data_IF_576136993948
#
_entry.id   IF_576136993948
#
_cell.length_a   1.000
_cell.length_b   1.000
_cell.length_c   1.000
_cell.angle_alpha   90.00
_cell.angle_beta   90.00
_cell.angle_gamma   90.00
#
_symmetry.space_group_name_H-M   'P 1'
#
loop_
_entity.id
_entity.type
_entity.pdbx_description
1 polymer ?
#
# COMPACT_ATOMS: atom_id res chain seq x y z
N UNK A 1 -25.99 -8.31 -2.20
CA UNK A 1 -24.54 -7.56 -0.66
C UNK A 1 -23.23 -7.11 -1.85
N UNK A 2 -22.54 -7.51 -2.58
CA UNK A 2 -21.62 -7.27 -2.94
C UNK A 2 -21.11 -6.00 -3.97
N UNK A 3 -22.56 -5.79 -4.41
CA UNK A 3 -22.43 -4.54 -5.34
C UNK A 3 -22.53 -2.93 -4.14
N UNK A 4 -23.66 -3.46 -2.91
CA UNK A 4 -23.37 -1.97 -2.06
C UNK A 4 -22.19 -2.00 -1.58
N UNK A 5 -21.30 -2.63 -0.67
CA UNK A 5 -19.96 -3.16 -0.44
C UNK A 5 -18.61 -1.81 -1.40
N UNK A 6 -18.79 -2.76 -2.56
CA UNK A 6 -18.06 -1.55 -3.89
C UNK A 6 -18.64 -0.22 -3.80
N UNK A 7 -19.98 0.20 -3.82
CA UNK A 7 -20.56 1.67 -3.29
C UNK A 7 -19.61 2.32 -2.58
N UNK A 8 -19.73 1.59 -1.38
CA UNK A 8 -19.53 2.59 0.08
C UNK A 8 -17.94 2.35 -0.19
N UNK A 9 -17.35 1.22 -0.67
CA UNK A 9 -15.74 1.69 -0.55
C UNK A 9 -15.49 2.68 -2.10
N UNK A 10 -16.11 2.70 -3.10
CA UNK A 10 -15.98 3.98 -4.21
C UNK A 10 -15.65 5.42 -3.11
N UNK A 11 -17.13 5.44 -2.49
CA UNK A 11 -17.17 6.70 -1.95
C UNK A 11 -16.57 7.27 -0.76
N UNK A 12 -15.77 6.29 -0.18
CA UNK A 12 -14.70 6.72 0.46
C UNK A 12 -13.41 6.98 0.02
N UNK A 13 -13.07 5.70 -0.97
CA UNK A 13 -11.86 6.18 -1.53
C UNK A 13 -12.00 7.74 -2.51
N UNK A 14 -13.06 8.19 -3.19
CA UNK A 14 -13.23 9.45 -3.39
C UNK A 14 -13.04 10.29 -2.55
N UNK A 15 -13.13 10.25 -1.52
CA UNK A 15 -13.66 11.18 -0.07
C UNK A 15 -12.03 11.39 0.50
N UNK A 16 -11.70 10.27 0.70
CA UNK A 16 -9.77 10.13 1.00
C UNK A 16 -9.07 10.39 0.19
N UNK A 17 -9.41 10.42 -1.35
CA UNK A 17 -8.68 10.66 -2.70
C UNK A 17 -7.42 11.46 -2.30
N UNK A 18 -7.80 13.11 -2.31
CA UNK A 18 -7.21 13.68 -1.59
C UNK A 18 -5.64 13.35 -0.68
N UNK A 19 -5.79 13.03 0.40
CA UNK A 19 -5.13 12.41 1.31
C UNK A 19 -4.06 11.47 0.22
N UNK A 20 -4.48 10.62 -0.15
CA UNK A 20 -3.89 9.37 -0.71
C UNK A 20 -3.09 9.40 -1.78
N UNK A 21 -3.02 10.54 -2.90
CA UNK A 21 -2.71 11.47 -3.71
C UNK A 21 -1.36 11.88 -3.26
N UNK A 22 -1.53 13.12 -2.45
CA UNK A 22 -0.85 13.71 -1.97
C UNK A 22 0.42 12.44 -0.43
N UNK A 23 -0.11 11.65 -0.58
CA UNK A 23 0.96 10.37 0.16
C UNK A 23 1.60 9.90 -0.80
N UNK A 24 1.23 9.32 -1.71
CA UNK A 24 1.96 9.19 -3.03
C UNK A 24 2.74 9.70 -3.67
N UNK A 25 2.97 11.24 -3.78
CA UNK A 25 3.56 11.86 -4.31
C UNK A 25 5.12 12.36 -3.05
N UNK A 26 4.28 11.97 -1.61
CA UNK A 26 5.59 12.12 -0.77
C UNK A 26 6.59 11.01 -0.54
N UNK A 27 5.71 9.69 -1.40
CA UNK A 27 6.66 8.30 -1.06
C UNK A 27 7.06 8.12 -2.38
N UNK A 28 6.91 8.88 -3.62
CA UNK A 28 8.09 9.27 -4.80
C UNK A 28 9.15 10.14 -4.55
N UNK A 29 9.09 10.80 -2.86
CA UNK A 29 10.04 11.85 -2.87
C UNK A 29 9.71 13.13 -3.62
N UNK A 30 8.67 13.51 -3.78
CA UNK A 30 8.41 14.85 -3.98
C UNK A 30 8.04 15.64 -2.97
N UNK A 31 8.65 16.49 -2.31
CA UNK A 31 8.54 17.79 -1.75
C UNK A 31 8.89 19.33 -1.86
N UNK A 32 8.06 19.55 -2.55
CA UNK A 32 7.72 20.76 -3.41
C UNK A 32 8.17 22.06 -2.07
N UNK A 33 7.31 21.52 -1.13
CA UNK A 33 7.27 22.82 0.51
C UNK A 33 8.59 22.70 0.68
N UNK A 34 9.37 24.29 1.23
CA UNK A 34 10.46 24.24 2.30
C UNK A 34 9.66 23.39 3.09
N UNK A 35 11.12 22.48 3.77
CA UNK A 35 10.96 22.49 5.15
C UNK A 35 11.19 23.70 6.66
N UNK A 36 10.58 23.85 7.67
CA UNK A 36 11.22 24.99 8.80
C UNK A 36 11.70 24.04 9.60
N UNK A 37 12.04 24.61 10.89
CA UNK A 37 12.82 24.50 12.35
C UNK A 37 11.35 24.49 13.08
N UNK A 38 11.51 23.54 13.93
CA UNK A 38 10.62 23.87 14.98
C UNK A 38 11.54 23.09 16.11
N UNK A 39 11.39 23.85 17.45
CA UNK A 39 11.59 23.36 18.98
C UNK A 39 10.34 21.96 19.11
N UNK A 40 10.89 20.49 19.46
CA UNK A 40 10.22 19.72 20.16
C UNK A 40 10.11 19.81 21.38
N UNK A 41 8.51 19.83 22.00
CA UNK A 41 8.02 20.66 23.10
C UNK A 41 8.81 19.06 24.16
N UNK A 42 8.94 18.25 23.93
CA UNK A 42 9.61 17.34 24.69
C UNK A 42 11.01 17.12 25.38
N UNK A 43 11.53 17.28 24.17
CA UNK A 43 13.21 17.31 24.16
C UNK A 43 14.18 18.19 23.93
N UNK A 44 13.43 19.47 23.93
CA UNK A 44 13.84 20.61 23.44
C UNK A 44 15.02 20.89 22.35
N UNK A 45 14.99 20.18 21.61
CA UNK A 45 15.74 19.94 20.26
C UNK A 45 14.91 20.84 19.49
N UNK A 46 15.85 21.39 18.12
CA UNK A 46 15.69 21.96 17.25
C UNK A 46 15.23 20.84 16.22
N UNK A 47 14.47 20.81 15.59
CA UNK A 47 14.29 19.93 14.19
C UNK A 47 13.89 20.57 13.05
N UNK A 48 14.18 19.91 11.88
CA UNK A 48 13.47 20.37 10.51
C UNK A 48 12.35 19.85 9.93
N UNK A 49 11.11 20.26 9.93
CA UNK A 49 10.14 19.32 9.75
C UNK A 49 9.65 20.00 8.15
N UNK A 50 9.24 19.21 7.19
CA UNK A 50 7.83 19.17 6.36
C UNK A 50 6.59 19.49 7.00
N UNK A 51 6.20 20.45 5.94
CA UNK A 51 4.71 20.94 6.09
C UNK A 51 3.86 19.63 6.27
N UNK A 52 3.07 19.95 6.77
CA UNK A 52 1.43 18.72 7.23
C UNK A 52 1.29 18.01 5.83
N UNK A 53 0.53 17.39 5.45
CA UNK A 53 -0.11 17.00 4.68
C UNK A 53 -1.21 17.42 3.60
N UNK A 54 -1.92 18.76 4.86
CA UNK A 54 -2.60 19.71 4.53
C UNK A 54 -2.20 20.41 3.99
N UNK A 55 -0.99 20.98 4.28
CA UNK A 55 -0.60 22.14 3.66
C UNK A 55 0.09 21.45 1.87
N UNK A 56 0.66 20.97 1.57
CA UNK A 56 0.87 19.69 0.51
C UNK A 56 -0.59 19.93 -0.38
N UNK A 57 -1.98 19.31 0.23
CA UNK A 57 -2.99 19.31 -0.31
C UNK A 57 -3.59 20.64 -1.14
N UNK A 58 -3.25 21.23 -0.18
CA UNK A 58 -3.36 23.16 -0.82
C UNK A 58 -2.53 23.77 -1.87
N UNK A 59 -0.93 23.29 -1.81
CA UNK A 59 -0.39 22.97 -2.50
C UNK A 59 -0.94 22.50 -3.97
N UNK A 60 -1.06 21.35 -4.29
CA UNK A 60 -1.64 20.66 -4.79
C UNK A 60 -2.96 21.64 -5.57
N UNK A 61 -3.88 21.80 -4.62
CA UNK A 61 -4.95 22.82 -5.49
C UNK A 61 -4.94 24.19 -6.13
N UNK A 62 -3.55 24.69 -5.65
CA UNK A 62 -3.03 25.81 -6.02
C UNK A 62 -2.57 25.91 -7.89
N UNK A 63 -1.91 24.87 -7.83
CA UNK A 63 -1.06 24.25 -9.48
C UNK A 63 -2.36 24.08 -10.22
N UNK A 64 -2.63 22.53 -9.78
CA UNK A 64 -3.60 22.06 -10.53
C UNK A 64 -5.53 22.26 -10.37
N UNK A 65 -6.09 23.32 -9.67
CA UNK A 65 -7.11 23.39 -9.02
C UNK A 65 -7.73 21.94 -8.03
N UNK A 66 -8.91 22.48 -8.62
CA UNK A 66 -9.93 21.60 -7.20
C UNK A 66 -9.97 20.00 -8.43
N UNK A 67 -10.08 20.24 -9.28
CA UNK A 67 -10.16 18.77 -10.47
C UNK A 67 -8.72 18.02 -10.15
N UNK A 68 -7.36 18.78 -10.00
CA UNK A 68 -6.66 17.92 -9.86
C UNK A 68 -6.29 17.56 -8.58
N UNK A 69 -6.56 17.33 -7.66
CA UNK A 69 -6.81 16.37 -6.54
C UNK A 69 -7.12 15.28 -6.50
N UNK A 70 -7.65 15.39 -8.00
CA UNK A 70 -8.73 13.93 -8.30
C UNK A 70 -8.09 12.87 -9.54
N UNK A 71 -6.63 13.55 -9.74
CA UNK A 71 -5.89 12.88 -10.67
C UNK A 71 -5.61 11.54 -10.30
N UNK A 72 -5.83 10.74 -11.24
CA UNK A 72 -5.55 8.87 -10.71
C UNK A 72 -6.78 8.56 -10.07
N UNK A 73 -7.99 9.58 -9.46
CA UNK A 73 -9.11 8.91 -9.11
C UNK A 73 -9.53 7.78 -9.82
N UNK A 74 -10.28 7.36 -10.85
CA UNK A 74 -10.45 6.34 -11.71
C UNK A 74 -9.95 4.92 -11.74
N UNK A 75 -9.00 5.11 -11.86
CA UNK A 75 -8.11 3.76 -12.28
C UNK A 75 -7.77 3.05 -10.66
N UNK A 76 -8.02 4.37 -9.58
CA UNK A 76 -7.79 3.81 -8.48
C UNK A 76 -8.90 2.67 -7.88
N UNK A 77 -9.88 3.46 -8.44
CA UNK A 77 -11.57 2.42 -8.25
C UNK A 77 -11.63 1.55 -9.25
N UNK A 78 -10.98 1.56 -9.73
CA UNK A 78 -11.02 -0.06 -10.89
C UNK A 78 -10.38 -0.93 -10.45
N UNK A 79 -8.92 -0.36 -9.71
CA UNK A 79 -8.28 -0.76 -8.96
C UNK A 79 -9.04 -1.79 -8.01
N UNK A 80 -9.45 -1.21 -7.14
CA UNK A 80 -10.21 -1.65 -5.85
C UNK A 80 -11.04 -2.56 -6.20
N UNK A 81 -12.23 -2.21 -7.15
CA UNK A 81 -13.41 -3.15 -7.43
C UNK A 81 -12.78 -4.24 -8.47
N UNK A 82 -12.24 -4.20 -9.60
CA UNK A 82 -10.97 -5.44 -9.65
C UNK A 82 -10.72 -6.65 -8.37
N UNK A 83 -9.67 -5.98 -7.78
CA UNK A 83 -9.37 -6.62 -6.65
C UNK A 83 -10.33 -7.27 -5.61
N UNK A 84 -11.24 -6.31 -5.48
CA UNK A 84 -12.18 -7.01 -4.42
C UNK A 84 -12.79 -8.19 -4.91
N UNK A 85 -13.47 -7.80 -6.47
CA UNK A 85 -14.48 -9.19 -7.49
C UNK A 85 -13.29 -10.14 -7.36
N UNK A 86 -11.55 -10.28 -7.42
CA UNK A 86 -11.33 -11.50 -8.03
C UNK A 86 -11.10 -12.06 -6.12
N UNK A 87 -10.41 -11.07 -5.33
CA UNK A 87 -10.58 -11.63 -4.06
C UNK A 87 -11.55 -13.03 -3.40
N UNK A 88 -13.18 -12.09 -3.65
CA UNK A 88 -14.10 -12.40 -2.95
C UNK A 88 -14.06 -14.19 -4.05
N UNK A 89 -14.11 -14.38 -5.11
CA UNK A 89 -14.58 -14.92 -5.97
C UNK A 89 -13.70 -15.84 -5.67
N UNK A 90 -12.39 -15.98 -5.28
CA UNK A 90 -11.54 -16.62 -5.19
C UNK A 90 -11.64 -17.91 -3.71
N UNK A 91 -11.87 -16.79 -2.66
CA UNK A 91 -11.87 -16.28 -1.29
C UNK A 91 -13.04 -17.65 -1.15
N UNK A 92 -14.26 -17.70 -1.57
CA UNK A 92 -15.26 -18.25 -1.82
C UNK A 92 -15.34 -19.73 -2.80
N UNK A 93 -14.19 -19.90 -3.73
CA UNK A 93 -14.11 -20.77 -4.39
C UNK A 93 -12.90 -21.87 -3.36
N UNK A 94 -11.95 -21.45 -2.67
CA UNK A 94 -10.90 -22.00 -2.06
C UNK A 94 -11.89 -22.68 -0.21
N UNK A 95 -12.74 -21.78 0.04
CA UNK A 95 -13.76 -22.29 1.05
C UNK A 95 -14.37 -23.10 0.65
N UNK A 96 -15.06 -23.78 -0.08
CA UNK A 96 -15.97 -24.80 -0.61
C UNK A 96 -14.71 -25.63 -1.27
N UNK A 97 -13.72 -25.78 -1.86
CA UNK A 97 -13.13 -26.88 -2.43
C UNK A 97 -11.70 -27.45 -1.20
N UNK A 98 -11.81 -26.48 -0.43
CA UNK A 98 -10.70 -26.94 0.95
C UNK A 98 -12.04 -26.12 2.22
N UNK A 99 -12.55 -27.14 2.47
CA UNK A 99 -13.51 -27.04 4.11
C UNK A 99 -12.30 -27.43 4.88
N UNK A 100 -12.15 -26.12 6.23
CA UNK A 100 -11.53 -26.66 7.16
C UNK A 100 -12.11 -27.61 8.17
N UNK A 101 -11.62 -28.96 8.28
CA UNK A 101 -12.26 -30.16 9.10
C UNK A 101 -11.41 -29.85 10.84
N UNK A 102 -12.73 -29.45 11.40
CA UNK A 102 -12.59 -29.30 12.89
C UNK A 102 -12.09 -30.95 13.27
N UNK A 103 -11.19 -31.03 13.62
CA UNK A 103 -10.55 -32.59 14.21
C UNK A 103 -10.80 -32.49 15.60
N UNK A 104 -11.66 -33.15 16.05
CA UNK A 104 -11.51 -33.34 17.47
C UNK A 104 -10.62 -34.53 17.97
N UNK A 105 -9.24 -34.19 18.37
CA UNK A 105 -8.49 -35.13 19.15
C UNK A 105 -7.94 -34.69 20.21
N UNK A 106 -8.69 -35.42 21.46
CA UNK A 106 -7.99 -35.05 22.84
C UNK A 106 -6.88 -35.12 23.55
N UNK A 107 -5.20 -34.22 22.59
CA UNK A 107 -4.75 -34.64 23.26
C UNK A 107 -3.62 -33.40 23.62
N UNK A 108 -2.95 -32.61 24.49
CA UNK A 108 -2.45 -31.03 24.40
C UNK A 108 -1.33 -31.01 23.71
N UNK A 109 -0.64 -32.17 23.19
CA UNK A 109 0.23 -31.73 21.86
C UNK A 109 -0.16 -31.92 20.93
N UNK A 110 -1.53 -32.45 19.96
CA UNK A 110 -2.19 -32.28 19.34
C UNK A 110 -2.98 -30.79 19.45
N UNK A 111 -3.58 -30.30 20.00
CA UNK A 111 -3.76 -29.32 20.31
C UNK A 111 -3.10 -27.91 19.48
N UNK A 112 -1.80 -27.76 19.79
CA UNK A 112 -1.29 -27.17 19.15
C UNK A 112 -0.58 -27.10 17.83
N UNK A 113 -0.63 -28.73 17.30
CA UNK A 113 -0.58 -28.75 16.34
C UNK A 113 -2.10 -28.32 15.55
N UNK A 114 -2.82 -29.22 15.92
CA UNK A 114 -4.31 -29.08 15.27
C UNK A 114 -4.25 -26.64 14.88
N UNK A 115 -3.55 -26.24 15.93
CA UNK A 115 -3.97 -24.66 15.86
C UNK A 115 -3.06 -23.83 14.66
N UNK A 116 -1.77 -24.51 15.31
CA UNK A 116 -0.78 -24.25 13.41
C UNK A 116 -1.37 -24.57 12.35
N UNK A 117 -1.80 -25.64 12.15
CA UNK A 117 -2.43 -26.35 11.16
C UNK A 117 -3.48 -26.03 10.34
N UNK A 118 -4.09 -25.56 11.49
CA UNK A 118 -5.52 -24.79 11.00
C UNK A 118 -4.89 -23.03 10.68
N UNK A 119 -4.35 -22.37 11.47
CA UNK A 119 -3.60 -21.28 10.95
C UNK A 119 -3.06 -21.59 9.44
N UNK A 120 -2.26 -21.93 9.29
CA UNK A 120 -1.15 -22.07 8.13
C UNK A 120 -2.88 -22.13 6.74
N UNK A 121 -3.90 -23.70 7.34
CA UNK A 121 -4.32 -23.46 6.22
C UNK A 121 -5.13 -22.30 5.58
N UNK A 122 -5.57 -21.64 6.83
CA UNK A 122 -6.55 -20.26 6.80
C UNK A 122 -5.51 -19.08 5.78
N UNK A 123 -4.27 -18.97 6.33
CA UNK A 123 -3.44 -17.82 6.10
C UNK A 123 -3.04 -18.45 4.51
N UNK A 124 -2.89 -19.33 4.15
CA UNK A 124 -2.36 -20.06 3.05
C UNK A 124 -3.72 -19.85 1.68
N UNK A 125 -4.68 -19.86 2.64
CA UNK A 125 -6.53 -19.56 1.46
C UNK A 125 -6.15 -17.82 1.24
N UNK A 126 -6.02 -17.42 2.19
CA UNK A 126 -5.77 -15.36 2.42
C UNK A 126 -4.75 -14.60 1.13
N UNK A 127 -3.75 -15.57 1.51
CA UNK A 127 -2.30 -15.28 0.86
C UNK A 127 -2.78 -15.70 -0.85
N UNK A 128 -3.36 -16.68 -1.18
CA UNK A 128 -3.72 -17.40 -2.75
C UNK A 128 -4.72 -16.21 -3.13
N UNK A 129 -6.24 -16.09 -2.43
CA UNK A 129 -6.64 -15.13 -2.77
C UNK A 129 -6.55 -13.67 -2.95
N UNK A 130 -5.39 -13.41 -2.46
CA UNK A 130 -5.01 -11.77 -2.23
C UNK A 130 -3.95 -11.67 -3.37
N UNK A 131 -2.83 -12.62 -3.93
CA UNK A 131 -2.06 -12.68 -4.68
C UNK A 131 -2.57 -12.90 -6.02
N UNK A 132 -3.57 -13.50 -6.19
CA UNK A 132 -4.74 -13.61 -7.49
C UNK A 132 -5.04 -12.26 -7.69
N UNK A 133 -5.89 -11.47 -6.97
CA UNK A 133 -5.78 -10.10 -6.89
C UNK A 133 -5.21 -9.13 -6.99
N UNK A 134 -4.44 -9.27 -6.75
CA UNK A 134 -2.85 -8.47 -6.97
C UNK A 134 -2.43 -8.45 -8.27
N UNK A 135 -2.44 -9.67 -8.61
CA UNK A 135 -2.08 -9.79 -9.52
C UNK A 135 -2.61 -9.12 -10.97
N UNK A 136 -4.17 -9.38 -11.13
CA UNK A 136 -5.08 -8.91 -11.88
C UNK A 136 -5.33 -7.53 -11.34
N UNK A 137 -5.23 -6.93 -10.78
CA UNK A 137 -5.28 -5.53 -10.55
C UNK A 137 -3.84 -4.59 -10.71
N UNK A 138 -2.93 -5.42 -10.55
CA UNK A 138 -1.58 -4.91 -10.41
C UNK A 138 -1.65 -3.43 -11.54
N UNK A 139 -1.65 -4.01 -12.85
CA UNK A 139 -1.80 -2.90 -14.37
C UNK A 139 -2.40 -1.78 -13.91
N UNK A 140 -3.55 -2.05 -13.54
CA UNK A 140 -4.62 -0.96 -13.14
C UNK A 140 -4.30 -0.08 -12.13
N UNK A 141 -3.54 -0.63 -10.98
CA UNK A 141 -2.35 0.09 -9.96
C UNK A 141 -1.28 0.89 -10.12
N UNK A 142 -0.51 0.23 -11.47
CA UNK A 142 0.70 1.27 -12.13
C UNK A 142 0.37 2.01 -12.53
N UNK A 143 -1.00 2.18 -13.88
CA UNK A 143 -1.54 3.32 -14.53
C UNK A 143 -1.86 4.35 -13.73
N UNK A 144 -2.57 3.79 -12.34
CA UNK A 144 -3.08 4.79 -11.32
C UNK A 144 -2.02 6.18 -10.63
N UNK A 145 -0.79 4.95 -9.90
CA UNK A 145 0.49 5.62 -9.81
C UNK A 145 1.06 6.32 -10.66
N UNK A 146 1.57 5.89 -12.18
CA UNK A 146 2.03 6.78 -12.63
C UNK A 146 1.65 8.34 -13.01
N UNK A 147 -0.22 8.11 -13.22
CA UNK A 147 -1.12 9.29 -13.35
C UNK A 147 -0.69 10.13 -12.16
N UNK A 148 -0.79 9.44 -10.92
CA UNK A 148 -0.90 10.86 -9.76
C UNK A 148 0.91 11.37 -10.06
N UNK A 149 1.79 10.42 -10.37
CA UNK A 149 3.34 10.90 -10.81
C UNK A 149 3.72 12.10 -11.91
N UNK A 150 2.55 12.21 -12.68
CA UNK A 150 2.33 13.17 -13.60
C UNK A 150 2.69 14.95 -13.20
N UNK A 151 2.07 14.67 -11.77
CA UNK A 151 1.97 16.15 -11.54
C UNK A 151 3.62 16.55 -11.22
N UNK A 152 4.71 15.73 -10.86
CA UNK A 152 5.83 16.26 -10.66
C UNK A 152 6.51 17.24 -11.77
N UNK A 153 6.29 16.68 -13.15
CA UNK A 153 6.45 17.25 -14.50
C UNK A 153 5.19 17.90 -14.97
N UNK A 154 4.30 18.10 -13.96
CA UNK A 154 3.25 18.91 -15.23
C UNK A 154 3.23 18.04 -16.47
N UNK A 155 3.20 16.71 -16.57
CA UNK A 155 2.95 15.58 -17.73
C UNK A 155 1.66 15.36 -18.13
N UNK A 156 1.45 14.46 -18.93
CA UNK A 156 0.08 14.29 -19.39
C UNK A 156 0.24 12.88 -20.40
N UNK A 157 0.91 12.14 -20.02
CA UNK A 157 1.48 11.00 -20.73
C UNK A 157 -0.06 10.02 -20.47
N UNK A 158 -0.53 9.59 -19.15
CA UNK A 158 -1.02 9.26 -18.29
C UNK A 158 -2.49 9.25 -18.00
N UNK A 159 -3.01 10.07 -18.82
CA UNK A 159 -4.10 10.80 -18.83
C UNK A 159 -5.29 10.40 -19.10
N UNK A 160 -5.20 9.02 -20.08
CA UNK A 160 -6.31 8.62 -20.73
C UNK A 160 -6.03 6.76 -20.53
N UNK A 161 -6.68 6.12 -19.73
CA UNK A 161 -6.30 5.06 -19.58
C UNK A 161 -5.92 4.12 -20.86
N UNK A 162 -6.55 4.34 -21.94
CA UNK A 162 -5.92 3.83 -23.38
C UNK A 162 -4.47 4.45 -23.54
N UNK A 163 -4.42 5.68 -23.81
CA UNK A 163 -2.89 5.91 -23.99
C UNK A 163 -2.06 5.46 -23.07
N UNK A 164 -2.74 5.32 -21.36
CA UNK A 164 -1.60 4.96 -20.40
C UNK A 164 -0.78 3.43 -20.68
N UNK A 165 -2.32 2.98 -20.96
CA UNK A 165 -1.53 1.30 -22.02
C UNK A 165 -0.76 1.14 -23.10
N UNK A 166 -0.87 2.50 -23.92
CA UNK A 166 -0.38 1.92 -24.58
C UNK A 166 1.69 2.70 -24.63
N UNK A 167 1.30 3.81 -23.67
CA UNK A 167 2.35 4.77 -23.40
C UNK A 167 3.26 3.22 -22.86
N UNK A 168 2.87 2.43 -21.52
CA UNK A 168 3.77 1.61 -20.93
C UNK A 168 4.07 0.05 -21.87
N UNK A 169 2.80 -0.21 -22.76
CA UNK A 169 3.36 -1.54 -23.69
C UNK A 169 4.46 -0.84 -24.97
N UNK A 170 4.56 0.43 -25.36
CA UNK A 170 5.70 0.79 -26.11
C UNK A 170 6.88 1.05 -25.95
N UNK A 171 7.12 1.20 -24.44
CA UNK A 171 8.16 1.97 -23.93
C UNK A 171 8.71 0.97 -22.84
N UNK A 172 7.81 0.15 -22.42
CA UNK A 172 8.50 -0.98 -21.26
C UNK A 172 8.01 -2.50 -21.55
N UNK A 173 7.20 -2.68 -22.40
CA UNK A 173 6.50 -3.72 -22.69
C UNK A 173 5.38 -4.83 -21.91
N UNK A 174 5.24 -5.76 -21.42
CA UNK A 174 4.13 -6.19 -20.64
C UNK A 174 4.80 -6.30 -19.55
N UNK A 175 6.55 -6.13 -19.24
CA UNK A 175 7.07 -6.11 -17.63
C UNK A 175 6.53 -4.83 -17.05
N UNK A 176 6.45 -3.53 -17.95
CA UNK A 176 5.50 -2.50 -17.54
C UNK A 176 5.03 -2.54 -16.38
N UNK A 177 3.76 -3.23 -16.99
CA UNK A 177 2.81 -3.51 -16.28
C UNK A 177 3.06 -4.21 -14.57
N UNK A 178 4.04 -5.01 -14.69
CA UNK A 178 4.03 -5.73 -13.22
C UNK A 178 5.25 -5.07 -12.19
N UNK A 179 5.41 -4.09 -12.83
CA UNK A 179 6.66 -3.01 -12.16
C UNK A 179 6.28 -2.73 -10.88
N UNK A 180 7.22 -3.56 -9.62
CA UNK A 180 6.57 -3.46 -8.12
C UNK A 180 6.29 -4.45 -7.77
N UNK A 181 5.50 -5.40 -8.64
CA UNK A 181 4.64 -6.56 -8.22
C UNK A 181 5.47 -6.90 -7.05
N UNK A 182 6.95 -7.97 -6.61
CA UNK A 182 7.69 -8.59 -6.02
C UNK A 182 7.03 -8.13 -4.81
N UNK A 183 7.91 -6.80 -4.60
CA UNK A 183 7.49 -6.08 -3.12
C UNK A 183 6.17 -6.26 -2.56
N UNK A 184 5.03 -5.83 -3.56
CA UNK A 184 3.80 -5.75 -3.01
C UNK A 184 3.30 -7.43 -2.90
N UNK A 185 3.59 -8.19 -3.38
CA UNK A 185 3.27 -9.44 -2.79
C UNK A 185 3.64 -10.14 -1.95
N UNK A 186 4.99 -9.86 -1.88
CA UNK A 186 6.05 -10.20 0.04
C UNK A 186 5.01 -8.82 1.09
N UNK A 187 5.20 -7.73 1.09
CA UNK A 187 4.05 -6.78 1.84
C UNK A 187 2.96 -7.88 2.15
N UNK A 188 1.86 -8.26 1.44
CA UNK A 188 0.29 -8.75 1.38
C UNK A 188 0.97 -9.64 2.12
N UNK A 189 1.66 -10.94 1.70
CA UNK A 189 1.73 -12.13 2.33
C UNK A 189 1.99 -12.04 4.03
N UNK A 190 3.26 -10.98 4.17
CA UNK A 190 3.59 -10.93 5.77
C UNK A 190 2.87 -10.38 6.60
N UNK A 191 1.64 -9.27 5.54
CA UNK A 191 0.84 -8.59 6.40
C UNK A 191 -0.21 -9.85 7.13
N UNK A 192 -0.75 -10.66 5.86
CA UNK A 192 -1.69 -11.83 6.12
C UNK A 192 -1.37 -12.49 7.35
N UNK A 193 -0.25 -13.07 7.14
CA UNK A 193 0.82 -14.19 8.24
C UNK A 193 0.73 -13.25 9.70
N UNK A 194 1.13 -11.97 9.83
CA UNK A 194 1.25 -10.87 10.83
C UNK A 194 -0.44 -10.55 11.52
N UNK A 195 -1.14 -10.55 10.85
CA UNK A 195 -2.67 -9.84 11.23
C UNK A 195 -3.11 -11.34 11.96
N UNK A 196 -3.17 -12.28 10.96
CA UNK A 196 -3.72 -13.69 11.85
C UNK A 196 -3.06 -14.14 12.66
N UNK A 197 -2.03 -14.17 12.74
CA UNK A 197 -0.95 -14.63 13.70
C UNK A 197 -1.54 -14.29 15.32
N UNK A 198 -1.10 -12.64 15.06
CA UNK A 198 -1.53 -11.62 16.54
C UNK A 198 -3.22 -11.64 16.93
N UNK A 199 -3.88 -11.99 15.52
CA UNK A 199 -5.19 -11.85 15.93
C UNK A 199 -5.56 -12.99 16.76
N UNK A 200 -5.09 -14.41 16.14
CA UNK A 200 -5.21 -15.44 16.93
C UNK A 200 -4.55 -15.78 18.58
N UNK A 201 -3.69 -15.01 18.50
CA UNK A 201 -3.05 -14.65 19.77
C UNK A 201 -3.91 -13.91 21.46
N UNK A 202 -4.42 -12.97 20.72
CA UNK A 202 -5.16 -12.02 21.39
C UNK A 202 -6.32 -12.65 21.50
N UNK A 203 -7.26 -12.97 20.54
CA UNK A 203 -8.60 -13.96 20.75
C UNK A 203 -8.19 -15.32 21.82
N UNK A 204 -7.51 -15.97 21.61
CA UNK A 204 -7.33 -16.80 22.55
C UNK A 204 -6.55 -16.16 24.29
N UNK A 205 -5.93 -15.54 24.22
CA UNK A 205 -5.09 -15.34 25.56
C UNK A 205 -6.31 -13.78 26.30
N UNK A 206 -6.60 -13.31 25.23
CA UNK A 206 -7.27 -11.93 25.84
C UNK A 206 -8.84 -11.39 25.65
N UNK A 207 -9.18 -12.43 24.92
CA UNK A 207 -10.19 -11.68 24.88
C UNK A 207 -11.85 -12.98 24.61
N UNK A 208 -12.70 -12.65 25.86
CA UNK A 208 -13.53 -13.93 25.74
C UNK A 208 -15.00 -13.72 25.05
N UNK A 209 -15.19 -12.30 24.70
CA UNK A 209 -16.58 -11.99 24.19
C UNK A 209 -16.37 -12.11 22.51
N UNK A 210 -17.25 -12.73 21.97
CA UNK A 210 -17.35 -13.07 20.49
C UNK A 210 -17.88 -11.49 20.17
N UNK A 211 -17.69 -10.35 20.30
CA UNK A 211 -18.34 -9.31 19.58
C UNK A 211 -16.99 -8.94 19.64
N UNK A 212 -15.94 -9.23 20.79
CA UNK A 212 -14.64 -8.29 20.48
C UNK A 212 -13.83 -8.88 19.81
N UNK A 213 -14.30 -10.59 19.47
CA UNK A 213 -13.15 -10.94 18.15
C UNK A 213 -13.46 -10.79 17.27
N UNK A 214 -14.34 -10.15 16.70
CA UNK A 214 -14.76 -9.37 15.35
C UNK A 214 -14.26 -8.67 14.88
N UNK A 215 -13.43 -7.48 16.02
CA UNK A 215 -12.58 -6.37 15.74
C UNK A 215 -11.07 -6.67 15.80
N UNK A 216 -10.97 -7.82 16.38
CA UNK A 216 -9.56 -7.62 16.57
C UNK A 216 -8.41 -7.69 15.20
N UNK A 217 -9.08 -8.23 14.26
CA UNK A 217 -7.90 -8.21 13.04
C UNK A 217 -7.98 -6.88 12.39
N UNK A 218 -9.06 -6.17 12.05
CA UNK A 218 -8.93 -4.62 12.46
C UNK A 218 -7.48 -3.53 12.72
N UNK A 219 -7.55 -3.84 14.73
CA UNK A 219 -6.86 -3.66 14.96
C UNK A 219 -5.34 -3.78 14.76
N UNK A 220 -5.09 -5.18 14.60
CA UNK A 220 -4.35 -5.98 14.59
C UNK A 220 -3.31 -5.48 13.13
N UNK A 221 -4.09 -5.55 12.62
CA UNK A 221 -4.17 -5.05 10.94
C UNK A 221 -3.20 -3.11 10.81
N UNK A 222 -3.68 -2.16 12.08
CA UNK A 222 -3.36 -0.99 12.35
C UNK A 222 -1.57 -0.99 12.68
N UNK A 223 -1.55 -2.06 13.60
CA UNK A 223 -0.04 -2.33 13.73
C UNK A 223 0.85 -3.07 12.75
N UNK A 224 0.35 -4.32 12.21
CA UNK A 224 1.02 -4.53 11.07
C UNK A 224 1.71 -3.54 10.35
N UNK A 225 0.59 -3.07 9.97
CA UNK A 225 1.21 -1.85 8.33
C UNK A 225 1.87 -1.10 8.69
N UNK A 226 2.73 -0.70 9.73
CA UNK A 226 3.56 -0.13 10.29
C UNK A 226 5.07 -1.07 10.14
N UNK A 227 5.08 -2.04 10.20
CA UNK A 227 6.41 -3.24 9.94
C UNK A 227 6.08 -3.48 8.57
N UNK A 228 4.74 -3.40 7.43
CA UNK A 228 4.96 -3.66 6.30
C UNK A 228 4.94 -2.56 5.02
N UNK A 229 5.32 -1.51 6.03
CA UNK A 229 5.18 -0.43 4.97
C UNK A 229 6.29 -0.34 4.11
N UNK A 230 7.49 -0.96 4.62
CA UNK A 230 8.05 -0.55 3.66
C UNK A 230 8.10 -1.08 2.30
N UNK A 231 7.63 -2.04 2.02
CA UNK A 231 7.41 -3.04 1.43
C UNK A 231 6.12 -2.30 0.18
N UNK A 232 5.57 -1.63 0.59
CA UNK A 232 4.95 -0.61 -0.11
C UNK A 232 4.74 0.33 -0.20
N UNK A 233 6.10 0.90 0.41
CA UNK A 233 7.41 2.41 -0.12
C UNK A 233 7.84 2.02 -1.23
N UNK A 234 9.00 0.63 -1.42
CA UNK A 234 9.40 -0.06 -2.64
C UNK A 234 8.39 -0.47 -3.87
N UNK A 235 7.25 -1.04 -3.64
CA UNK A 235 6.85 -1.19 -4.53
C UNK A 235 6.23 -0.08 -5.45
N UNK A 236 5.92 1.06 -4.94
CA UNK A 236 5.40 2.18 -5.27
C UNK A 236 6.86 2.94 -6.33
N UNK A 237 7.61 2.99 -5.32
CA UNK A 237 8.85 3.35 -6.08
C UNK A 237 8.80 2.98 -7.68
N UNK A 238 8.99 1.37 -7.34
CA UNK A 238 9.86 0.52 -8.64
C UNK A 238 8.55 0.94 -9.51
N UNK A 239 6.87 0.72 -9.47
CA UNK A 239 6.27 0.96 -10.07
C UNK A 239 6.29 2.53 -10.87
N UNK A 240 6.43 3.34 -10.71
CA UNK A 240 7.14 4.54 -11.39
C UNK A 240 8.26 4.43 -11.85
N UNK A 241 9.78 4.27 -11.27
CA UNK A 241 10.51 4.69 -11.91
C UNK A 241 11.34 3.96 -13.73
N UNK A 242 10.67 2.97 -13.66
CA UNK A 242 10.46 2.68 -15.12
C UNK A 242 10.03 3.88 -16.09
N UNK A 243 9.11 4.55 -15.69
CA UNK A 243 8.39 5.48 -16.05
C UNK A 243 9.34 6.68 -16.91
N UNK A 244 8.48 7.18 -17.87
CA UNK A 244 9.48 8.17 -18.69
C UNK A 244 9.23 9.70 -17.87
N UNK A 245 8.78 10.15 -16.99
CA UNK A 245 8.15 10.92 -15.53
C UNK A 245 9.82 11.63 -15.31
N UNK A 246 9.17 13.09 -14.89
CA UNK A 246 9.95 13.60 -14.20
C UNK A 246 10.44 12.71 -12.58
N UNK A 247 9.12 12.62 -11.85
CA UNK A 247 9.12 12.02 -11.14
C UNK A 247 10.09 10.48 -10.64
N UNK A 248 10.38 9.67 -11.71
CA UNK A 248 10.86 8.99 -12.19
C UNK A 248 12.72 9.28 -11.94
N UNK A 249 12.84 10.41 -13.06
CA UNK A 249 13.94 10.84 -12.83
C UNK A 249 14.93 11.29 -12.11
N UNK A 250 13.54 12.00 -10.82
CA UNK A 250 14.79 12.22 -9.84
C UNK A 250 14.58 11.24 -8.49
N UNK A 251 14.30 10.05 -8.54
CA UNK A 251 14.59 8.97 -8.12
C UNK A 251 16.00 8.53 -8.65
N UNK A 252 16.48 7.66 -7.56
CA UNK A 252 17.96 7.35 -7.69
C UNK A 252 17.68 5.86 -8.82
N UNK A 253 18.62 5.71 -9.20
CA UNK A 253 19.26 4.38 -10.31
C UNK A 253 18.67 3.40 -9.57
N UNK A 254 17.75 2.34 -9.65
CA UNK A 254 17.55 0.84 -9.32
C UNK A 254 17.80 -0.14 -9.87
N UNK A 255 18.72 -1.28 -9.69
CA UNK A 255 18.98 -2.59 -10.72
C UNK A 255 17.75 -3.84 -10.14
N UNK A 256 17.04 -3.43 -9.12
CA UNK A 256 15.84 -4.11 -8.60
C UNK A 256 15.43 -3.90 -7.38
N UNK A 257 14.04 -4.39 -6.96
CA UNK A 257 13.52 -4.08 -5.61
C UNK A 257 14.57 -3.96 -4.62
N UNK A 258 15.25 -4.85 -4.21
CA UNK A 258 16.32 -5.26 -3.16
C UNK A 258 17.49 -4.06 -3.50
N UNK A 259 17.81 -3.42 -4.00
CA UNK A 259 18.60 -2.22 -4.05
C UNK A 259 17.86 -1.08 -3.62
N UNK A 260 16.85 -0.84 -4.29
CA UNK A 260 15.66 0.27 -4.06
C UNK A 260 15.85 0.08 -2.37
N UNK A 261 15.40 -0.85 -1.90
CA UNK A 261 15.32 -1.29 -0.09
C UNK A 261 16.69 -0.59 0.61
N UNK A 262 17.39 -1.10 -0.09
CA UNK A 262 18.86 -0.77 0.21
C UNK A 262 19.55 0.90 0.27
N UNK A 263 19.13 1.51 -0.75
CA UNK A 263 19.34 2.58 -0.83
C UNK A 263 18.04 3.53 0.10
N UNK A 264 16.79 3.08 -0.36
CA UNK A 264 16.21 3.73 0.97
C UNK A 264 16.61 3.47 2.34
N UNK A 265 17.25 2.01 2.47
CA UNK A 265 16.93 1.85 4.14
C UNK A 265 18.79 2.91 4.48
N UNK A 266 20.01 3.09 3.57
CA UNK A 266 20.68 3.88 3.73
C UNK A 266 20.78 5.37 4.29
N UNK A 267 19.55 5.77 3.24
CA UNK A 267 19.29 7.08 3.01
C UNK A 267 18.00 7.77 4.86
N UNK A 268 17.96 6.81 5.29
CA UNK A 268 16.63 7.08 6.60
C UNK A 268 15.56 6.73 5.74
N UNK A 269 14.47 6.61 4.78
CA UNK A 269 14.05 7.02 3.63
C UNK A 269 12.79 5.65 3.74
N UNK A 270 12.76 4.75 4.50
CA UNK A 270 11.97 3.97 4.90
C UNK A 270 10.54 3.68 4.87
N UNK A 271 10.49 4.62 5.70
CA UNK A 271 9.38 5.17 6.29
C UNK A 271 8.78 6.63 5.92
N UNK A 272 9.39 6.82 4.65
CA UNK A 272 8.61 8.32 3.90
C UNK A 272 7.46 7.65 3.21
N UNK A 273 6.66 9.03 4.24
CA UNK A 273 5.10 9.08 3.86
C UNK A 273 4.03 8.25 4.64
N UNK A 274 4.85 7.85 5.99
CA UNK A 274 4.03 6.46 7.01
C UNK A 274 3.67 7.79 7.78
N UNK A 275 3.95 8.74 8.43
CA UNK A 275 3.44 9.95 9.12
C UNK A 275 3.23 11.06 8.44
N UNK A 276 2.05 11.48 7.87
CA UNK A 276 1.53 12.69 7.07
C UNK A 276 1.02 13.75 7.92
N UNK A 277 1.02 13.69 9.69
CA UNK A 277 0.71 14.93 10.08
C UNK A 277 2.52 15.46 10.76
N UNK A 278 3.57 14.42 10.89
CA UNK A 278 4.35 14.71 11.52
C UNK A 278 5.79 14.22 10.85
N UNK A 279 6.08 15.50 9.69
CA UNK A 279 7.05 15.31 8.95
C UNK A 279 8.22 15.60 8.99
N UNK A 280 8.94 14.41 10.09
CA UNK A 280 10.76 14.89 10.10
C UNK A 280 11.68 14.57 8.92
N UNK A 281 12.40 16.12 8.61
CA UNK A 281 13.65 16.14 7.84
C UNK A 281 14.92 14.91 8.14
N UNK A 282 14.54 14.20 7.40
CA UNK A 282 16.26 12.79 7.55
C UNK A 282 17.01 13.83 6.69
N UNK A 283 18.24 13.83 7.97
CA UNK A 283 19.36 14.29 6.35
C UNK A 283 19.95 13.50 6.13
N UNK A 284 19.88 13.54 4.58
CA UNK A 284 20.13 13.20 3.64
C UNK A 284 22.51 12.97 3.82
N UNK A 285 22.86 11.56 4.37
CA UNK A 285 24.35 11.74 4.64
C UNK A 285 24.91 12.13 3.11
N UNK A 286 25.98 13.58 2.99
CA UNK A 286 25.85 13.30 1.82
C UNK A 286 26.81 12.09 0.94
N UNK A 287 26.83 11.74 -0.23
CA UNK A 287 27.37 11.10 -0.91
C UNK A 287 28.73 11.33 -1.12
#
# INVERSE_FOLDING_TARGET
>A
MTLVSSGVSAVIITALHPLGYAKVLIQLGHEPLAPYTAKELLWRRTRCYYPSVFSYIKYIKRQNGFMGLYKGLLPRILEGMVGSFVTQNVSEYLRKAYPVKENSEDTEDAEVVIFFKGFLTQSSKEIVAKFLATIVSHPIHVIALRNMAEFVGNESFYRNPIVSVREIYDNEGLAGFFAGLVPRLLGDALAIMLINFLSEIVNRYFLTKKEQKAYTAAVCSLVVTQFTYPFELVSRNMSVKPARLLAAKNMPDYTGWTDCWSKLKRNGELMRGSNLLIRIVRNRQPE
#
